data_IF_330386834386
#
_entry.id   IF_330386834386
#
_cell.length_a   1.000
_cell.length_b   1.000
_cell.length_c   1.000
_cell.angle_alpha   90.00
_cell.angle_beta   90.00
_cell.angle_gamma   90.00
#
_symmetry.space_group_name_H-M   'P 1'
#
loop_
_entity.id
_entity.type
_entity.pdbx_description
1 polymer ?
#
# COMPACT_ATOMS: atom_id res chain seq x y z
N UNK A 1 -12.34 29.60 -21.50
CA UNK A 1 -12.29 29.98 -19.79
C UNK A 1 -11.93 28.30 -19.48
N UNK A 2 -10.55 28.14 -18.86
CA UNK A 2 -10.03 26.92 -18.68
C UNK A 2 -10.56 26.75 -17.06
N UNK A 3 -11.80 26.50 -16.83
CA UNK A 3 -12.63 26.26 -15.75
C UNK A 3 -11.62 24.81 -14.94
N UNK A 4 -10.60 24.95 -14.69
CA UNK A 4 -10.03 23.57 -14.10
C UNK A 4 -9.18 24.08 -12.46
N UNK A 5 -10.01 24.10 -11.65
CA UNK A 5 -9.36 23.84 -10.37
C UNK A 5 -7.68 23.90 -10.53
N UNK A 6 -6.73 24.34 -9.92
CA UNK A 6 -4.98 23.90 -10.07
C UNK A 6 -4.95 23.38 -9.23
N UNK A 7 -3.88 22.16 -9.72
CA UNK A 7 -3.68 21.07 -9.24
C UNK A 7 -3.65 20.82 -7.63
N UNK A 8 -2.49 22.01 -7.18
CA UNK A 8 -2.40 21.71 -5.71
C UNK A 8 -3.59 22.75 -4.78
N UNK A 9 -4.97 23.12 -5.38
CA UNK A 9 -6.39 23.27 -4.31
C UNK A 9 -6.73 21.85 -4.21
N UNK A 10 -6.57 20.65 -5.32
CA UNK A 10 -6.62 19.19 -5.46
C UNK A 10 -6.30 18.52 -4.35
N UNK A 11 -4.82 19.10 -4.76
CA UNK A 11 -4.34 18.09 -3.21
C UNK A 11 -4.69 18.23 -1.93
N UNK A 12 -4.76 19.81 -1.43
CA UNK A 12 -5.22 20.23 -0.67
C UNK A 12 -6.68 19.45 -0.07
N UNK A 13 -7.71 19.21 -1.23
CA UNK A 13 -9.28 18.98 -1.19
C UNK A 13 -9.28 17.27 -0.60
N UNK A 14 -8.11 16.54 -1.29
CA UNK A 14 -8.20 15.39 -1.28
C UNK A 14 -7.55 14.61 0.46
N UNK A 15 -6.33 15.37 0.78
CA UNK A 15 -6.08 15.39 1.90
C UNK A 15 -7.15 15.58 3.28
N UNK A 16 -8.07 16.46 2.86
CA UNK A 16 -8.83 16.64 4.08
C UNK A 16 -10.26 15.30 3.29
N UNK A 17 -10.20 14.65 2.40
CA UNK A 17 -11.47 13.72 2.38
C UNK A 17 -11.46 12.60 3.24
N UNK A 18 -12.38 11.39 3.98
CA UNK A 18 -12.62 10.59 4.28
C UNK A 18 -11.90 9.45 3.06
N UNK A 19 -11.56 8.13 3.68
CA UNK A 19 -11.48 7.46 2.12
C UNK A 19 -12.69 6.96 1.41
N UNK A 20 -13.64 6.95 1.83
CA UNK A 20 -14.71 6.83 1.17
C UNK A 20 -15.19 7.83 0.43
N UNK A 21 -15.17 9.12 0.88
CA UNK A 21 -15.49 10.22 -0.11
C UNK A 21 -14.36 10.55 -1.38
N UNK A 22 -12.83 10.23 -0.86
CA UNK A 22 -11.90 10.04 -2.34
C UNK A 22 -12.56 9.30 -2.81
N UNK A 23 -13.22 8.07 -2.59
CA UNK A 23 -14.00 6.68 -4.03
C UNK A 23 -15.04 7.15 -4.43
N UNK A 24 -15.76 7.77 -3.59
CA UNK A 24 -16.48 8.89 -4.59
C UNK A 24 -16.01 9.72 -5.62
N UNK A 25 -15.17 10.55 -5.07
CA UNK A 25 -14.68 11.78 -5.59
C UNK A 25 -13.30 11.45 -6.77
N UNK A 26 -12.95 10.62 -7.11
CA UNK A 26 -12.32 9.81 -8.10
C UNK A 26 -12.93 9.43 -9.67
N UNK A 27 -14.65 9.58 -9.27
CA UNK A 27 -15.33 9.32 -10.09
C UNK A 27 -15.91 10.21 -10.74
N UNK A 28 -15.91 11.21 -10.21
CA UNK A 28 -16.46 12.53 -10.89
C UNK A 28 -16.06 13.02 -12.22
N UNK A 29 -14.96 13.23 -12.34
CA UNK A 29 -13.81 13.73 -13.28
C UNK A 29 -12.53 13.17 -13.71
N UNK A 30 -11.98 13.46 -14.92
CA UNK A 30 -10.93 12.78 -15.04
C UNK A 30 -9.96 13.50 -14.64
N UNK A 31 -9.67 14.87 -14.19
CA UNK A 31 -9.02 15.96 -13.56
C UNK A 31 -8.96 15.34 -12.11
N UNK A 32 -9.80 14.92 -11.33
CA UNK A 32 -10.08 14.44 -10.14
C UNK A 32 -9.91 12.87 -10.13
N UNK A 33 -10.15 12.39 -10.84
CA UNK A 33 -9.50 11.26 -11.23
C UNK A 33 -7.43 11.16 -10.70
N UNK A 34 -7.15 11.76 -11.84
CA UNK A 34 -5.75 11.96 -11.76
C UNK A 34 -5.24 12.16 -10.27
N UNK A 35 -5.69 13.62 -9.94
CA UNK A 35 -5.36 14.17 -8.66
C UNK A 35 -5.37 13.52 -7.37
N UNK A 36 -6.42 12.31 -7.37
CA UNK A 36 -6.76 12.23 -5.63
C UNK A 36 -6.71 10.66 -5.81
N UNK A 37 -6.36 9.97 -6.91
CA UNK A 37 -5.71 8.47 -6.73
C UNK A 37 -4.25 8.08 -6.08
N UNK A 38 -3.17 9.00 -5.94
CA UNK A 38 -2.43 9.31 -5.43
C UNK A 38 -2.67 9.73 -3.55
N UNK A 39 -3.29 10.00 -3.20
CA UNK A 39 -3.73 10.19 -1.92
C UNK A 39 -4.95 9.03 -1.83
N UNK A 40 -5.31 8.66 -2.23
CA UNK A 40 -6.28 7.41 -2.07
C UNK A 40 -5.49 6.20 -1.80
N UNK A 41 -4.44 5.98 -2.40
CA UNK A 41 -3.87 4.55 -2.68
C UNK A 41 -2.43 4.61 -2.09
N UNK A 42 -2.55 6.09 -1.09
CA UNK A 42 -1.35 6.30 -0.38
C UNK A 42 -1.15 5.89 0.53
N UNK A 43 -1.75 4.80 1.51
CA UNK A 43 -1.94 4.34 2.49
C UNK A 43 -2.88 2.68 2.40
N UNK A 44 -1.71 1.99 2.00
CA UNK A 44 -2.78 0.49 2.13
C UNK A 44 -2.29 -0.55 3.34
N UNK A 45 -3.85 -0.69 3.73
CA UNK A 45 -3.83 -1.80 5.12
C UNK A 45 -4.20 -2.94 4.77
N UNK A 46 -3.47 -3.80 4.89
CA UNK A 46 -3.83 -5.26 4.43
C UNK A 46 -3.99 -6.20 6.23
N UNK A 47 -5.27 -6.47 6.51
CA UNK A 47 -5.18 -7.46 7.76
C UNK A 47 -5.29 -8.83 7.90
N UNK A 48 -5.69 -8.71 6.38
CA UNK A 48 -5.42 -10.82 6.02
C UNK A 48 -4.95 -11.32 5.03
N UNK A 49 -4.34 -12.44 5.31
CA UNK A 49 -3.75 -13.36 3.97
C UNK A 49 -4.31 -13.47 2.69
N UNK A 50 -5.77 -13.49 2.67
CA UNK A 50 -6.52 -13.28 1.24
C UNK A 50 -6.34 -12.04 0.95
N UNK A 51 -6.01 -10.60 1.66
CA UNK A 51 -6.27 -9.71 0.91
C UNK A 51 -4.63 -9.08 0.62
N UNK A 52 -3.65 -10.07 1.42
CA UNK A 52 -2.44 -9.63 0.75
C UNK A 52 -2.07 -10.37 -0.71
N UNK A 53 -2.36 -11.20 -0.88
CA UNK A 53 -2.59 -12.31 -1.65
C UNK A 53 -3.28 -11.74 -3.00
N UNK A 54 -4.34 -11.17 -2.70
CA UNK A 54 -5.15 -10.42 -4.02
C UNK A 54 -4.27 -9.04 -4.19
N UNK A 55 -3.89 -8.36 -2.85
CA UNK A 55 -2.90 -6.99 -3.52
C UNK A 55 -2.06 -7.21 -4.38
N UNK A 56 -1.11 -8.58 -4.10
CA UNK A 56 0.48 -8.90 -4.72
C UNK A 56 -0.44 -9.24 -6.08
N UNK A 57 -1.40 -10.24 -6.59
CA UNK A 57 -1.75 -10.40 -7.78
C UNK A 57 -2.41 -9.06 -8.33
N UNK A 58 -3.03 -8.37 -8.11
CA UNK A 58 -3.27 -6.92 -8.67
C UNK A 58 -2.28 -5.98 -8.94
N UNK A 59 -0.99 -6.04 -8.19
CA UNK A 59 0.09 -5.30 -8.63
C UNK A 59 0.54 -6.16 -9.84
N UNK A 60 1.16 -7.46 -9.91
CA UNK A 60 1.35 -8.27 -10.67
C UNK A 60 0.85 -8.21 -12.45
N UNK A 61 -0.73 -8.17 -11.83
CA UNK A 61 -1.70 -8.03 -13.34
C UNK A 61 -1.22 -6.77 -13.84
N UNK A 62 -1.56 -6.10 -13.17
CA UNK A 62 -1.32 -4.57 -13.56
C UNK A 62 -0.28 -3.97 -15.10
N UNK A 63 -1.02 -3.94 -16.04
CA UNK A 63 -0.07 -3.69 -17.07
C UNK A 63 0.74 -2.10 -16.51
N UNK A 64 0.47 -1.31 -15.68
CA UNK A 64 1.40 -0.05 -15.08
C UNK A 64 1.87 -0.31 -13.55
N UNK A 65 1.79 -1.47 -13.64
CA UNK A 65 2.79 -1.66 -12.07
C UNK A 65 3.28 -0.63 -11.61
N UNK A 66 4.58 -0.03 -11.99
CA UNK A 66 5.03 1.40 -11.84
C UNK A 66 4.45 2.61 -11.26
N UNK A 67 2.83 2.49 -11.54
CA UNK A 67 2.39 3.73 -11.55
C UNK A 67 1.61 3.94 -10.20
N UNK A 68 1.03 2.64 -10.51
CA UNK A 68 0.35 1.99 -8.91
C UNK A 68 1.09 1.98 -7.68
N UNK A 69 2.26 0.96 -8.10
CA UNK A 69 2.87 0.79 -6.57
C UNK A 69 3.80 2.00 -6.14
N UNK A 70 4.23 3.02 -7.42
CA UNK A 70 4.93 4.31 -6.98
C UNK A 70 3.80 5.25 -6.27
N UNK A 71 2.61 5.34 -6.03
CA UNK A 71 1.30 5.85 -5.58
C UNK A 71 1.40 5.64 -3.93
N UNK A 72 1.97 4.19 -3.67
CA UNK A 72 1.58 3.86 -2.32
C UNK A 72 2.87 4.26 -1.19
N UNK A 73 3.05 5.25 -0.17
CA UNK A 73 3.73 5.95 0.76
C UNK A 73 3.59 4.74 1.79
N UNK A 74 2.40 3.95 2.45
CA UNK A 74 2.35 3.36 3.69
C UNK A 74 1.84 2.09 3.86
N UNK A 75 2.63 1.34 3.47
CA UNK A 75 1.70 -0.35 3.81
C UNK A 75 1.97 -0.87 4.99
N UNK A 76 0.67 -1.06 5.55
CA UNK A 76 0.28 -1.49 6.38
C UNK A 76 -0.32 -3.28 6.83
N UNK A 77 0.83 -3.92 7.59
CA UNK A 77 0.30 -5.37 7.45
C UNK A 77 -0.16 -5.89 8.84
N UNK A 78 -1.10 -5.68 9.36
CA UNK A 78 -1.78 -6.40 10.43
C UNK A 78 -2.59 -7.88 10.54
N UNK A 79 -1.86 -8.95 10.10
CA UNK A 79 -2.12 -10.46 10.42
C UNK A 79 -2.46 -10.33 11.77
N UNK A 80 -3.30 -10.96 11.66
CA UNK A 80 -3.75 -11.60 12.86
C UNK A 80 -3.49 -13.05 13.11
N UNK A 81 -2.76 -13.69 13.78
CA UNK A 81 -2.23 -14.79 13.83
C UNK A 81 -2.95 -15.24 14.93
N UNK A 82 -3.48 -16.79 14.89
CA UNK A 82 -4.34 -17.23 16.22
C UNK A 82 -3.16 -17.66 17.32
N UNK A 83 -3.09 -16.84 18.17
CA UNK A 83 -2.48 -17.10 19.48
C UNK A 83 -2.08 -18.26 20.27
N UNK A 84 -2.63 -19.22 19.34
CA UNK A 84 -2.16 -21.06 19.96
C UNK A 84 -0.60 -21.13 20.14
N UNK A 85 0.21 -20.38 19.47
CA UNK A 85 1.49 -20.44 19.26
C UNK A 85 2.67 -19.97 19.66
N UNK A 86 4.07 -20.06 19.47
CA UNK A 86 5.24 -18.80 19.64
C UNK A 86 5.01 -17.84 18.56
N UNK A 87 4.03 -16.82 18.64
CA UNK A 87 4.23 -15.25 17.19
C UNK A 87 5.59 -15.42 16.91
N UNK A 88 6.57 -15.61 17.20
CA UNK A 88 7.99 -15.69 16.54
C UNK A 88 8.45 -16.49 15.44
N UNK A 89 8.01 -18.16 16.10
CA UNK A 89 8.22 -18.87 15.16
C UNK A 89 6.79 -18.79 13.79
N UNK A 90 5.60 -18.37 13.96
CA UNK A 90 4.76 -18.24 13.22
C UNK A 90 4.94 -17.00 12.04
N UNK A 91 5.79 -15.87 12.72
CA UNK A 91 6.09 -15.04 11.31
C UNK A 91 7.43 -15.13 10.76
N UNK A 92 8.31 -15.88 11.80
CA UNK A 92 9.31 -16.62 10.75
C UNK A 92 9.26 -17.70 9.41
N UNK A 93 8.27 -18.57 9.80
CA UNK A 93 7.15 -19.08 8.55
C UNK A 93 6.79 -18.53 7.72
N UNK A 94 6.25 -17.23 8.08
CA UNK A 94 5.30 -16.69 7.09
C UNK A 94 6.38 -15.74 6.49
N UNK A 95 7.66 -15.11 6.99
CA UNK A 95 8.50 -14.80 5.89
C UNK A 95 9.23 -15.58 4.83
N UNK A 96 9.61 -16.82 5.54
CA UNK A 96 10.20 -17.59 4.96
C UNK A 96 9.48 -17.82 3.63
N UNK A 97 8.15 -18.42 3.72
CA UNK A 97 6.73 -18.88 2.82
C UNK A 97 6.47 -17.90 1.85
N UNK A 98 6.50 -16.35 2.13
CA UNK A 98 6.25 -15.29 1.08
C UNK A 98 7.46 -14.37 0.69
N UNK A 99 8.46 -14.88 0.94
CA UNK A 99 9.51 -13.85 1.10
C UNK A 99 9.43 -13.28 -0.43
N UNK A 100 9.42 -14.05 -1.68
CA UNK A 100 8.81 -13.83 -2.94
C UNK A 100 8.10 -12.54 -3.23
N UNK A 101 6.91 -12.74 -2.91
CA UNK A 101 5.88 -11.90 -2.88
C UNK A 101 6.22 -10.26 -1.95
N UNK A 102 7.35 -10.23 -1.16
CA UNK A 102 7.35 -9.43 -0.29
C UNK A 102 8.88 -8.59 -1.21
N UNK A 103 9.73 -10.16 -1.59
CA UNK A 103 10.47 -8.99 -2.55
C UNK A 103 9.76 -8.16 -3.85
N UNK A 104 9.11 -8.66 -4.32
CA UNK A 104 8.17 -7.97 -5.26
C UNK A 104 7.43 -6.67 -4.90
N UNK A 105 6.54 -7.11 -3.49
CA UNK A 105 5.87 -5.72 -3.21
C UNK A 105 7.16 -4.69 -3.00
N UNK A 106 8.36 -5.10 -2.49
CA UNK A 106 9.05 -3.55 -2.30
C UNK A 106 9.82 -2.78 -3.36
N UNK A 107 9.70 -4.25 -5.00
CA UNK A 107 10.30 -3.19 -6.45
C UNK A 107 8.96 -2.65 -6.50
N UNK A 108 8.17 -2.77 -6.66
CA UNK A 108 6.33 -2.67 -6.99
C UNK A 108 6.53 -1.05 -6.28
N UNK A 109 6.53 -1.17 -4.81
CA UNK A 109 6.14 0.08 -3.65
C UNK A 109 7.64 0.68 -3.25
N UNK A 110 8.56 1.45 -4.35
CA UNK A 110 9.97 1.87 -3.89
C UNK A 110 9.61 2.74 -2.82
N UNK A 111 8.29 3.05 -2.72
CA UNK A 111 8.16 4.76 -1.82
C UNK A 111 7.46 4.34 0.26
N UNK A 112 7.49 2.58 -0.13
CA UNK A 112 7.12 2.54 1.47
C UNK A 112 7.93 2.46 2.34
N UNK A 113 7.88 3.58 2.73
CA UNK A 113 8.64 4.38 4.25
C UNK A 113 7.99 3.75 5.66
N UNK A 114 7.33 3.26 5.37
CA UNK A 114 7.02 2.63 6.58
C UNK A 114 6.34 1.61 6.63
N UNK A 115 6.91 0.20 6.92
CA UNK A 115 6.45 -0.85 7.36
C UNK A 115 5.86 -1.39 8.75
N UNK A 116 4.93 -0.88 8.99
CA UNK A 116 4.30 -0.45 10.54
C UNK A 116 3.57 -1.59 11.02
N UNK A 117 4.78 -2.56 10.90
CA UNK A 117 4.42 -4.07 11.55
C UNK A 117 5.83 -4.69 11.28
N UNK A 118 7.19 -4.11 10.97
CA UNK A 118 8.18 -4.87 10.86
C UNK A 118 9.27 -4.45 11.62
N UNK A 119 9.24 -3.13 12.12
CA UNK A 119 10.34 -2.46 12.90
C UNK A 119 10.88 -3.38 14.37
N UNK A 120 10.11 -4.13 14.76
CA UNK A 120 10.10 -4.52 16.26
C UNK A 120 10.28 -6.29 16.13
N UNK A 121 10.38 -6.98 14.44
CA UNK A 121 10.33 -8.48 14.86
C UNK A 121 11.42 -9.13 13.82
N UNK A 122 11.99 -8.58 12.92
CA UNK A 122 12.76 -8.71 12.06
C UNK A 122 14.22 -7.92 11.02
N UNK A 123 15.32 -8.03 12.22
CA UNK A 123 16.30 -6.96 11.80
C UNK A 123 16.96 -7.43 10.87
N UNK A 124 17.10 -8.79 10.45
CA UNK A 124 17.56 -9.25 8.89
C UNK A 124 16.78 -9.22 7.87
N UNK A 125 15.18 -9.25 7.84
CA UNK A 125 14.50 -8.61 6.80
C UNK A 125 15.30 -7.33 6.56
N UNK A 126 15.26 -6.03 7.63
CA UNK A 126 15.05 -4.65 7.58
C UNK A 126 17.15 -4.58 6.98
N UNK A 127 18.12 -5.74 6.80
CA UNK A 127 19.50 -5.40 6.77
C UNK A 127 19.93 -5.65 4.87
N UNK A 128 18.20 -6.56 4.43
CA UNK A 128 18.04 -6.34 2.62
C UNK A 128 17.42 -5.10 2.41
N UNK A 129 17.18 -4.09 3.36
CA UNK A 129 16.51 -2.47 3.00
C UNK A 129 17.48 -1.35 2.93
N UNK A 130 18.53 -1.60 3.50
CA UNK A 130 19.67 -0.44 3.08
C UNK A 130 20.48 -0.57 1.95
#
# INVERSE_FOLDING_TARGET
MTDKLPGEILEKISIDLSPNDLCAAVRVCRSWNVAFIPTLYGVVDIRTLHKFKLFVATLRDSENLNAFGHTIRILKLSFQFNLIGDLDLDWKRFWKKYNIEFKLLLRLCPFVAELDSLDDWCPEAMENFQ
#
